data_IF_857063897174
#
_entry.id   IF_857063897174
#
_cell.length_a   1.000
_cell.length_b   1.000
_cell.length_c   1.000
_cell.angle_alpha   90.00
_cell.angle_beta   90.00
_cell.angle_gamma   90.00
#
_symmetry.space_group_name_H-M   'P 1'
#
loop_
_entity.id
_entity.type
_entity.pdbx_description
1 polymer ?
#
# COMPACT_ATOMS: atom_id res chain seq x y z
N UNK A 1 -11.34 -30.38 -38.86
CA UNK A 1 -10.60 -29.43 -39.41
C UNK A 1 -11.40 -28.52 -38.35
N UNK A 2 -12.82 -28.00 -38.29
CA UNK A 2 -13.42 -27.32 -37.81
C UNK A 2 -13.01 -27.39 -36.09
N UNK A 3 -12.96 -28.96 -35.14
CA UNK A 3 -13.01 -28.90 -33.73
C UNK A 3 -10.73 -28.69 -33.67
N UNK A 4 -10.38 -28.72 -34.55
CA UNK A 4 -8.57 -28.27 -34.48
C UNK A 4 -8.70 -26.87 -34.75
N UNK A 5 -9.61 -26.07 -35.19
CA UNK A 5 -9.64 -24.74 -35.04
C UNK A 5 -10.19 -24.58 -34.02
N UNK A 6 -11.34 -24.66 -33.09
CA UNK A 6 -12.17 -24.64 -31.79
C UNK A 6 -11.14 -24.70 -30.92
N UNK A 7 -10.15 -25.67 -30.93
CA UNK A 7 -8.84 -26.30 -29.74
C UNK A 7 -8.17 -24.69 -30.10
N UNK A 8 -7.96 -24.72 -31.01
CA UNK A 8 -6.65 -23.31 -31.02
C UNK A 8 -7.28 -21.72 -30.90
N UNK A 9 -8.67 -21.62 -31.12
CA UNK A 9 -9.32 -20.64 -30.28
C UNK A 9 -9.72 -20.56 -29.34
N UNK A 10 -9.74 -21.98 -28.27
CA UNK A 10 -9.70 -21.79 -26.81
C UNK A 10 -8.53 -21.35 -26.58
N UNK A 11 -7.52 -21.91 -27.00
CA UNK A 11 -5.91 -21.46 -26.69
C UNK A 11 -5.76 -20.31 -26.60
N UNK A 12 -6.14 -19.86 -27.64
CA UNK A 12 -5.44 -18.26 -27.76
C UNK A 12 -6.41 -17.20 -26.85
N UNK A 13 -7.59 -17.75 -26.79
CA UNK A 13 -8.49 -17.12 -25.58
C UNK A 13 -7.70 -17.07 -24.27
N UNK A 14 -7.16 -18.32 -23.71
CA UNK A 14 -6.53 -18.64 -22.57
C UNK A 14 -5.02 -17.74 -22.13
N UNK A 15 -4.82 -17.21 -23.90
CA UNK A 15 -3.28 -16.44 -23.50
C UNK A 15 -3.34 -14.94 -23.87
N UNK A 16 -4.21 -14.83 -24.34
CA UNK A 16 -5.08 -13.25 -24.39
C UNK A 16 -5.33 -12.65 -23.34
N UNK A 17 -6.25 -13.61 -21.80
CA UNK A 17 -6.65 -13.34 -21.04
C UNK A 17 -5.88 -12.78 -19.91
N UNK A 18 -4.43 -12.56 -20.01
CA UNK A 18 -3.11 -11.67 -18.84
C UNK A 18 -2.89 -10.43 -19.61
N UNK A 19 -3.89 -10.20 -20.69
CA UNK A 19 -3.26 -8.76 -21.02
C UNK A 19 -4.55 -7.34 -20.82
N UNK A 20 -4.77 -7.14 -19.40
CA UNK A 20 -5.53 -6.58 -18.87
C UNK A 20 -4.02 -5.48 -18.72
N UNK A 21 -4.23 -4.87 -19.81
CA UNK A 21 -3.08 -3.47 -19.28
C UNK A 21 -4.21 -2.72 -18.37
N UNK A 22 -4.82 -2.68 -17.00
CA UNK A 22 -5.05 -1.75 -15.71
C UNK A 22 -4.16 -0.60 -16.65
N UNK A 23 -5.05 0.47 -16.95
CA UNK A 23 -4.30 2.01 -17.18
C UNK A 23 -4.24 2.25 -15.54
N UNK A 24 -3.24 1.51 -14.53
CA UNK A 24 -2.83 1.71 -13.85
C UNK A 24 -2.43 3.48 -13.83
N UNK A 25 -2.83 4.72 -13.43
CA UNK A 25 -2.19 5.83 -13.59
C UNK A 25 -0.79 5.41 -13.06
N UNK A 26 0.13 5.86 -14.01
CA UNK A 26 2.04 5.61 -13.93
C UNK A 26 2.70 6.97 -12.72
N UNK A 27 1.66 6.84 -11.83
CA UNK A 27 2.21 7.42 -11.07
C UNK A 27 3.04 6.44 -9.49
N UNK A 28 3.99 7.38 -9.25
CA UNK A 28 4.47 6.93 -8.08
C UNK A 28 4.05 6.67 -7.05
N UNK A 29 3.78 5.03 -6.36
CA UNK A 29 2.57 4.80 -5.36
C UNK A 29 3.35 5.18 -4.32
N UNK A 30 1.71 6.70 -3.34
CA UNK A 30 2.57 7.06 -1.85
C UNK A 30 1.63 6.22 -0.79
N UNK A 31 3.15 5.50 -0.37
CA UNK A 31 3.28 4.92 0.48
C UNK A 31 3.11 5.59 2.26
N UNK A 32 2.17 6.05 3.11
CA UNK A 32 2.41 6.27 4.18
C UNK A 32 2.67 4.94 5.64
N UNK A 33 3.35 5.43 6.78
CA UNK A 33 3.30 4.75 7.58
C UNK A 33 3.28 5.51 8.86
N UNK A 34 2.36 5.41 9.94
CA UNK A 34 1.97 6.09 11.26
C UNK A 34 2.40 5.21 11.82
N UNK A 35 2.92 5.50 13.15
CA UNK A 35 2.97 4.83 14.81
C UNK A 35 2.96 5.68 15.71
N UNK A 36 2.37 5.02 16.66
CA UNK A 36 1.97 6.14 17.97
C UNK A 36 3.66 6.13 18.69
N UNK A 37 3.64 7.19 19.14
CA UNK A 37 5.24 7.74 19.86
C UNK A 37 5.83 7.95 17.96
N UNK A 38 7.56 7.85 18.81
CA UNK A 38 8.58 7.80 18.15
C UNK A 38 9.19 6.68 17.09
N UNK A 39 9.60 7.06 15.84
CA UNK A 39 10.18 5.60 14.93
C UNK A 39 11.64 5.48 16.07
N UNK A 40 12.33 6.47 16.46
CA UNK A 40 13.28 6.15 17.42
C UNK A 40 12.99 5.49 18.79
N UNK A 41 12.14 4.55 18.34
CA UNK A 41 12.31 3.92 19.50
C UNK A 41 13.30 2.78 20.38
N UNK A 42 14.30 2.28 18.97
CA UNK A 42 14.98 0.82 19.49
C UNK A 42 14.02 -0.11 19.32
N UNK A 43 13.39 -0.24 18.92
CA UNK A 43 12.22 -1.16 19.37
C UNK A 43 11.43 -1.91 18.18
N UNK A 44 10.02 -1.74 18.29
CA UNK A 44 8.68 -2.01 17.52
C UNK A 44 8.49 -0.84 16.10
N UNK A 45 8.44 0.41 16.31
CA UNK A 45 8.67 1.64 15.52
C UNK A 45 9.75 1.53 14.32
N UNK A 46 11.11 1.62 15.53
CA UNK A 46 12.17 1.57 14.22
C UNK A 46 12.07 0.13 13.23
N UNK A 47 11.67 -0.72 14.18
CA UNK A 47 11.42 -2.25 13.01
C UNK A 47 10.90 -1.94 11.66
N UNK A 48 9.79 -1.61 12.06
CA UNK A 48 8.83 -0.74 10.58
C UNK A 48 9.16 0.03 10.04
N UNK A 49 9.98 1.03 10.31
CA UNK A 49 10.72 2.34 9.87
C UNK A 49 11.59 1.52 8.85
N UNK A 50 12.48 0.86 9.61
CA UNK A 50 13.96 -0.35 8.83
C UNK A 50 12.88 -1.06 6.79
N UNK A 51 12.15 -1.42 7.46
CA UNK A 51 11.08 -2.34 6.50
C UNK A 51 10.50 -1.77 5.81
N UNK A 52 9.90 0.08 5.85
CA UNK A 52 9.34 0.61 5.04
C UNK A 52 10.46 1.01 4.38
N UNK A 53 11.93 1.53 4.60
CA UNK A 53 12.95 2.10 4.04
C UNK A 53 13.57 1.11 2.63
N UNK A 54 13.53 -0.11 3.16
CA UNK A 54 14.03 -1.20 2.20
C UNK A 54 13.01 -1.44 0.91
N UNK A 55 11.42 -1.10 1.26
CA UNK A 55 10.60 -1.38 0.49
C UNK A 55 10.65 -0.22 -0.54
N UNK A 56 10.78 0.99 0.14
CA UNK A 56 11.57 2.40 -0.53
C UNK A 56 12.34 2.43 -1.58
N UNK A 57 13.63 2.03 -1.28
CA UNK A 57 15.12 1.52 -2.44
C UNK A 57 14.47 0.39 -3.24
N UNK A 58 13.62 -0.47 -2.58
CA UNK A 58 13.44 -1.70 -3.73
C UNK A 58 12.09 -1.08 -4.88
N UNK A 59 11.49 -0.63 -4.22
CA UNK A 59 9.98 -0.55 -5.26
C UNK A 59 9.92 1.82 -5.46
N UNK A 60 10.46 2.12 -5.33
CA UNK A 60 10.54 3.02 -5.84
C UNK A 60 9.36 3.93 -5.56
N UNK A 61 8.88 3.87 -4.59
CA UNK A 61 7.70 4.38 -3.74
C UNK A 61 7.83 5.77 -3.02
N UNK A 62 6.70 6.34 -2.90
CA UNK A 62 7.12 7.99 -2.38
C UNK A 62 6.68 7.54 -0.98
N UNK A 63 7.30 7.64 -0.25
CA UNK A 63 7.09 7.36 1.71
C UNK A 63 6.64 8.54 2.09
N UNK A 64 5.88 8.52 3.14
CA UNK A 64 5.89 9.54 3.61
C UNK A 64 5.48 9.16 5.54
N UNK A 65 6.36 9.74 6.43
CA UNK A 65 6.06 9.17 7.86
C UNK A 65 5.53 9.67 8.67
N UNK A 66 4.88 9.41 9.91
CA UNK A 66 3.74 10.22 10.37
C UNK A 66 4.37 9.38 12.08
N UNK A 67 4.51 10.16 13.09
CA UNK A 67 4.41 9.83 14.36
C UNK A 67 2.96 10.66 14.65
N UNK A 68 2.44 9.73 15.49
CA UNK A 68 1.51 10.38 16.02
C UNK A 68 1.08 10.06 17.26
N UNK A 69 0.10 10.45 18.39
CA UNK A 69 0.00 10.42 19.72
C UNK A 69 -1.50 9.78 19.31
N UNK A 70 -2.59 9.38 20.54
CA UNK A 70 -4.04 9.13 20.39
C UNK A 70 -5.22 10.08 20.17
N UNK A 71 -4.56 11.46 20.84
CA UNK A 71 -5.31 12.71 20.12
C UNK A 71 -5.28 13.42 19.17
N UNK A 72 -4.69 12.39 18.28
CA UNK A 72 -4.64 13.03 16.67
C UNK A 72 -3.94 11.78 15.63
N UNK A 73 -4.81 10.41 16.44
CA UNK A 73 -4.92 9.34 15.52
C UNK A 73 -5.45 9.57 14.18
N UNK A 74 -7.21 10.22 14.74
CA UNK A 74 -7.72 10.20 13.63
C UNK A 74 -7.53 11.11 12.15
N UNK A 75 -7.24 12.69 12.98
CA UNK A 75 -7.13 13.80 12.14
C UNK A 75 -5.43 13.52 11.13
N UNK A 76 -4.98 12.68 12.05
CA UNK A 76 -3.63 12.20 11.36
C UNK A 76 -3.93 11.15 10.25
N UNK A 77 -5.01 10.53 10.89
CA UNK A 77 -5.08 9.50 9.50
C UNK A 77 -5.79 9.91 8.40
N UNK A 78 -6.99 10.87 8.67
CA UNK A 78 -7.85 11.57 7.44
C UNK A 78 -6.47 12.34 7.13
N UNK A 79 -5.67 13.05 7.42
CA UNK A 79 -4.68 14.09 6.65
C UNK A 79 -3.91 13.21 5.67
N UNK A 80 -3.27 12.14 6.22
CA UNK A 80 -2.82 11.00 5.25
C UNK A 80 -3.87 10.32 3.56
N UNK A 81 -4.84 10.39 4.51
CA UNK A 81 -5.49 9.88 2.98
C UNK A 81 -6.03 11.01 2.41
N UNK A 82 -6.28 12.25 2.81
CA UNK A 82 -6.45 13.74 2.20
C UNK A 82 -5.50 14.05 1.13
N UNK A 83 -3.99 13.64 1.59
CA UNK A 83 -3.05 13.87 1.26
C UNK A 83 -2.39 12.73 -0.26
N UNK A 84 -3.89 12.11 -0.06
CA UNK A 84 -3.51 10.43 -1.48
C UNK A 84 -2.43 9.93 -1.10
N UNK A 85 -2.31 9.43 0.00
CA UNK A 85 -1.78 7.73 0.07
C UNK A 85 -2.17 6.81 -0.38
N UNK A 86 -1.98 6.22 -1.42
CA UNK A 86 -2.55 4.75 -2.15
C UNK A 86 -2.38 3.82 -1.01
N UNK A 87 -1.66 3.58 0.21
CA UNK A 87 -1.68 2.91 1.18
C UNK A 87 -1.23 3.52 2.52
N UNK A 88 -2.33 3.78 3.37
CA UNK A 88 -1.51 4.04 5.04
C UNK A 88 -1.07 2.61 5.83
N UNK A 89 -0.21 2.48 6.30
CA UNK A 89 0.17 1.51 7.44
C UNK A 89 0.44 1.77 8.50
N UNK A 90 -0.76 1.52 9.33
CA UNK A 90 -1.02 1.64 10.90
C UNK A 90 -0.20 0.51 11.68
N UNK A 91 0.49 1.52 12.41
CA UNK A 91 1.96 0.38 13.19
C UNK A 91 1.52 0.61 14.62
N UNK A 92 0.70 -1.42 15.00
CA UNK A 92 0.61 -1.41 16.54
C UNK A 92 -0.92 -1.29 16.75
N UNK A 93 -1.49 -2.02 17.42
CA UNK A 93 -2.93 -2.11 17.71
C UNK A 93 -3.58 -0.73 17.85
N UNK A 94 -3.39 0.13 18.98
CA UNK A 94 -3.45 1.31 19.05
C UNK A 94 -4.21 2.08 18.19
N UNK A 95 -4.11 2.11 17.25
CA UNK A 95 -5.29 2.37 15.83
C UNK A 95 -6.17 1.28 15.68
N UNK A 96 -6.77 0.34 16.16
CA UNK A 96 -7.49 -0.41 16.24
C UNK A 96 -9.00 0.58 15.96
N UNK A 97 -9.55 1.22 16.33
CA UNK A 97 -10.33 1.67 16.69
C UNK A 97 -10.35 3.01 15.67
N UNK A 98 -9.56 4.13 15.16
CA UNK A 98 -9.90 4.93 14.09
C UNK A 98 -9.31 3.75 13.03
N UNK A 99 -9.02 2.63 12.52
CA UNK A 99 -8.80 1.93 11.10
C UNK A 99 -9.90 1.40 10.85
N UNK A 100 -11.53 1.46 11.85
CA UNK A 100 -12.88 1.21 11.73
C UNK A 100 -13.41 2.13 11.22
N UNK A 101 -13.06 3.49 11.55
CA UNK A 101 -13.84 4.65 11.61
C UNK A 101 -13.61 5.32 9.81
N UNK A 102 -13.09 5.09 9.10
CA UNK A 102 -12.26 5.50 7.97
C UNK A 102 -11.95 4.54 6.85
#
# INVERSE_FOLDING_TARGET
>A
MYKLLLLILFECIVFLSCSGKDTLENGIPKVSVIVNGTFDDKSFNESALNGIKKVKEEFKIELVLKESSPNFYLSDLEGLKDAGSNLIWLIGYRFNDVAKAV
#
